data_IF_077532784305
#
_entry.id   IF_077532784305
#
_cell.length_a   1.000
_cell.length_b   1.000
_cell.length_c   1.000
_cell.angle_alpha   90.00
_cell.angle_beta   90.00
_cell.angle_gamma   90.00
#
_symmetry.space_group_name_H-M   'P 1'
#
loop_
_entity.id
_entity.type
_entity.pdbx_description
1 polymer ?
#
# COMPACT_ATOMS: atom_id res chain seq x y z
N UNK A 1 8.39 3.76 28.81
CA UNK A 1 7.87 3.02 28.28
C UNK A 1 7.78 3.44 27.03
N UNK A 2 7.66 3.08 25.76
CA UNK A 2 6.87 3.54 24.92
C UNK A 2 5.44 3.02 24.92
N UNK A 3 4.53 4.31 24.98
CA UNK A 3 3.45 3.80 24.67
C UNK A 3 3.12 3.42 23.20
N UNK A 4 2.47 2.39 22.79
CA UNK A 4 1.68 1.55 22.05
C UNK A 4 0.12 2.25 22.05
N UNK A 5 -0.19 3.46 21.07
CA UNK A 5 -1.27 4.18 20.94
C UNK A 5 -2.23 3.34 20.27
N UNK A 6 -3.33 2.58 21.10
CA UNK A 6 -4.09 1.88 19.96
C UNK A 6 -4.87 2.58 19.02
N UNK A 7 -4.18 3.04 17.76
CA UNK A 7 -4.98 3.34 16.89
C UNK A 7 -6.02 2.88 15.84
N UNK A 8 -6.81 1.49 16.89
CA UNK A 8 -6.98 0.80 16.01
C UNK A 8 -8.50 1.51 15.31
N UNK A 9 -9.78 1.86 15.73
CA UNK A 9 -11.09 2.54 15.53
C UNK A 9 -11.22 3.36 14.15
N UNK A 10 -10.57 3.94 13.95
CA UNK A 10 -10.88 4.50 12.47
C UNK A 10 -9.34 4.88 11.42
N UNK A 11 -9.61 4.40 10.10
CA UNK A 11 -8.39 4.56 9.43
C UNK A 11 -9.27 5.47 8.95
N UNK A 12 -7.85 7.01 8.82
CA UNK A 12 -8.27 8.03 7.70
C UNK A 12 -8.32 7.76 6.79
N UNK A 13 -9.66 8.85 6.25
CA UNK A 13 -10.28 8.98 4.57
C UNK A 13 -8.78 8.70 4.08
N UNK A 14 -8.42 7.98 3.02
CA UNK A 14 -7.52 8.57 1.99
C UNK A 14 -8.18 9.50 0.70
N UNK A 15 -7.13 10.90 1.01
CA UNK A 15 -7.65 11.37 0.05
C UNK A 15 -7.21 11.65 -1.32
N UNK A 16 -7.31 11.31 -2.33
CA UNK A 16 -6.89 10.88 -3.53
C UNK A 16 -5.78 12.18 -4.24
N UNK A 17 -6.10 13.27 -3.67
CA UNK A 17 -5.44 14.72 -4.01
C UNK A 17 -4.66 15.12 -3.03
N UNK A 18 -4.43 14.70 -2.01
CA UNK A 18 -3.85 15.58 -0.95
C UNK A 18 -2.33 14.54 -0.95
N UNK A 19 -1.56 15.12 -0.38
CA UNK A 19 -0.02 15.02 -0.18
C UNK A 19 0.08 14.37 0.87
N UNK A 20 0.65 13.11 1.39
CA UNK A 20 1.02 12.55 2.69
C UNK A 20 2.50 12.47 2.59
N UNK A 21 3.39 12.78 4.13
CA UNK A 21 4.69 12.33 4.19
C UNK A 21 4.66 10.73 4.82
N UNK A 22 5.65 10.09 4.74
CA UNK A 22 5.71 8.92 4.99
C UNK A 22 5.41 8.30 6.10
N UNK A 23 5.24 9.14 7.07
CA UNK A 23 4.64 9.05 8.54
C UNK A 23 3.72 8.81 8.38
N UNK A 24 2.71 10.09 7.72
CA UNK A 24 1.44 9.60 7.47
C UNK A 24 0.69 8.26 6.98
N UNK A 25 1.46 8.24 5.60
CA UNK A 25 1.62 6.73 5.35
C UNK A 25 1.50 5.68 6.18
N UNK A 26 2.55 5.55 6.95
CA UNK A 26 2.76 4.34 7.93
C UNK A 26 1.51 4.58 9.03
N UNK A 27 1.03 5.32 9.45
CA UNK A 27 -0.29 5.48 10.10
C UNK A 27 -1.74 4.81 9.34
N UNK A 28 -1.54 5.67 8.27
CA UNK A 28 -2.98 5.19 7.30
C UNK A 28 -2.99 3.72 7.09
N UNK A 29 -1.93 3.15 6.95
CA UNK A 29 -1.78 1.81 6.05
C UNK A 29 -1.35 0.61 7.61
N UNK A 30 -1.29 1.62 8.84
CA UNK A 30 -0.74 0.95 10.23
C UNK A 30 -0.06 -0.14 9.65
N UNK A 31 1.53 0.18 9.26
CA UNK A 31 2.54 -0.20 8.79
C UNK A 31 3.96 0.29 9.52
N UNK A 32 4.90 -0.30 9.97
CA UNK A 32 6.10 0.77 10.59
C UNK A 32 6.60 1.35 9.56
N UNK A 33 7.33 2.58 9.86
CA UNK A 33 7.63 3.57 8.73
C UNK A 33 9.25 3.25 7.80
N UNK A 34 9.24 1.85 8.16
CA UNK A 34 10.52 1.15 7.41
C UNK A 34 9.60 0.03 6.18
N UNK A 35 8.50 -0.30 6.97
CA UNK A 35 7.52 -1.04 5.51
C UNK A 35 7.74 0.30 4.43
N UNK A 36 6.90 1.38 4.85
CA UNK A 36 6.68 2.54 3.39
C UNK A 36 7.78 2.91 3.05
N UNK A 37 8.87 2.86 3.61
CA UNK A 37 10.28 3.21 2.63
C UNK A 37 10.26 1.54 2.43
N UNK A 38 10.36 0.79 2.41
CA UNK A 38 11.10 -0.51 1.77
C UNK A 38 10.08 -0.17 0.34
N UNK A 39 8.55 -0.05 0.31
CA UNK A 39 7.73 -0.14 -0.70
C UNK A 39 8.18 0.96 -1.46
N UNK A 40 8.81 2.23 -0.79
CA UNK A 40 8.96 3.29 -2.08
C UNK A 40 10.26 2.69 -2.72
N UNK A 41 11.21 2.60 -2.21
CA UNK A 41 12.57 1.78 -2.54
C UNK A 41 12.71 0.73 -3.52
N UNK A 42 11.05 -0.08 -3.42
CA UNK A 42 10.62 -1.28 -4.36
C UNK A 42 10.23 -1.26 -5.53
N UNK A 43 9.62 0.38 -5.44
CA UNK A 43 8.81 0.95 -6.50
C UNK A 43 7.08 0.69 -6.66
N UNK A 44 6.91 -0.21 -5.17
CA UNK A 44 5.39 -0.38 -5.04
C UNK A 44 4.54 0.60 -4.84
N UNK A 45 5.30 1.96 -4.11
CA UNK A 45 4.40 3.07 -3.95
C UNK A 45 5.12 4.15 -4.35
N UNK A 46 4.76 4.52 -5.66
CA UNK A 46 5.30 5.92 -6.23
C UNK A 46 4.91 7.53 -5.36
N UNK A 47 6.66 7.82 -5.72
CA UNK A 47 6.51 8.59 -4.81
C UNK A 47 7.60 9.86 -5.03
N UNK A 48 7.52 11.13 -4.89
CA UNK A 48 8.34 12.22 -5.65
C UNK A 48 9.20 12.66 -4.69
N UNK A 49 10.70 13.24 -5.05
CA UNK A 49 11.40 13.78 -4.55
C UNK A 49 12.05 14.70 -5.46
N UNK A 50 11.26 16.05 -5.57
CA UNK A 50 11.53 16.89 -6.90
C UNK A 50 13.52 17.31 -6.02
N UNK A 51 13.83 18.05 -7.19
CA UNK A 51 15.18 18.23 -6.72
C UNK A 51 15.59 19.22 -5.53
N UNK A 52 16.04 19.69 -4.81
CA UNK A 52 16.48 20.53 -4.33
C UNK A 52 15.55 19.91 -2.70
N UNK A 53 14.61 19.22 -2.68
CA UNK A 53 13.86 18.84 -1.59
C UNK A 53 14.27 17.75 -0.57
N UNK A 54 14.90 18.02 0.28
CA UNK A 54 14.77 16.67 1.47
C UNK A 54 13.43 15.84 1.39
N UNK A 55 12.23 15.88 1.71
CA UNK A 55 11.12 15.29 2.07
C UNK A 55 10.78 14.78 0.67
N UNK A 56 9.91 13.73 0.57
CA UNK A 56 9.55 12.77 -0.02
C UNK A 56 7.69 12.83 -0.05
N UNK A 57 7.04 13.42 -1.38
CA UNK A 57 5.66 13.32 -1.19
C UNK A 57 5.06 12.07 -1.88
N UNK A 58 3.98 11.63 -1.42
CA UNK A 58 3.29 10.43 -1.32
C UNK A 58 1.65 11.42 -1.46
N UNK A 59 1.18 10.95 -2.81
CA UNK A 59 -0.15 11.15 -3.39
C UNK A 59 -1.11 10.38 -2.62
N UNK A 60 -2.34 10.43 -2.26
CA UNK A 60 -3.49 9.37 -1.91
C UNK A 60 -3.67 8.73 -2.63
N UNK A 61 -3.46 9.27 -3.92
CA UNK A 61 -4.12 8.13 -5.58
C UNK A 61 -2.81 7.23 -5.60
N UNK A 62 -1.32 7.46 -5.13
CA UNK A 62 -0.22 6.73 -5.41
C UNK A 62 -0.65 5.74 -4.11
N UNK A 63 -1.12 5.58 -3.23
CA UNK A 63 -1.07 4.78 -1.97
C UNK A 63 -2.60 3.91 -2.59
N UNK A 64 -3.77 4.78 -3.33
CA UNK A 64 -4.55 3.59 -3.42
C UNK A 64 -4.48 2.66 -4.52
N UNK A 65 -3.70 3.30 -5.54
CA UNK A 65 -3.26 2.40 -6.67
C UNK A 65 -2.13 1.36 -6.62
N UNK A 66 -1.48 1.23 -5.06
CA UNK A 66 -0.60 0.15 -4.46
C UNK A 66 -1.81 -0.59 -4.07
N UNK A 67 -2.66 -0.10 -3.25
CA UNK A 67 -3.62 -1.09 -2.39
C UNK A 67 -4.07 -1.98 -3.24
N UNK A 68 -4.94 -1.34 -4.53
CA UNK A 68 -5.41 -2.24 -6.13
C UNK A 68 -4.29 -2.86 -6.43
N UNK A 69 -3.39 -2.90 -6.53
CA UNK A 69 -2.34 -3.05 -7.47
C UNK A 69 -1.59 -4.52 -6.75
N UNK A 70 -1.64 -4.34 -5.58
CA UNK A 70 -1.54 -6.09 -4.21
C UNK A 70 -2.63 -6.61 -3.88
N UNK A 71 -3.71 -6.28 -4.28
CA UNK A 71 -5.14 -7.05 -3.75
C UNK A 71 -5.17 -8.59 -4.20
N UNK A 72 -4.40 -9.19 -3.44
CA UNK A 72 -4.55 -10.92 -3.69
C UNK A 72 -6.14 -11.52 -3.80
N UNK A 73 -6.58 -11.70 -4.81
CA UNK A 73 -7.78 -12.25 -5.44
C UNK A 73 -7.44 -13.82 -4.12
N UNK A 74 -8.68 -13.94 -3.70
CA UNK A 74 -8.64 -15.21 -3.07
C UNK A 74 -8.71 -16.39 -4.07
N UNK A 75 -8.00 -17.49 -4.10
CA UNK A 75 -8.01 -18.56 -5.00
C UNK A 75 -9.26 -18.96 -5.56
N UNK A 76 -10.02 -18.85 -6.50
CA UNK A 76 -11.36 -19.29 -7.14
C UNK A 76 -10.64 -20.75 -7.42
N UNK A 77 -11.30 -21.98 -6.33
CA UNK A 77 -10.51 -23.16 -6.19
C UNK A 77 -10.91 -23.24 -8.32
N UNK A 78 -10.16 -24.03 -8.86
CA UNK A 78 -9.76 -24.14 -9.90
C UNK A 78 -9.72 -25.41 -9.76
N UNK A 79 -11.51 -26.03 -10.40
CA UNK A 79 -11.51 -27.30 -10.46
C UNK A 79 -10.61 -27.64 -11.88
N UNK A 80 -9.63 -28.31 -11.83
CA UNK A 80 -9.14 -29.12 -12.70
C UNK A 80 -10.36 -30.01 -13.51
N UNK A 81 -10.66 -29.19 -15.14
CA UNK A 81 -11.51 -30.23 -15.93
C UNK A 81 -10.28 -30.53 -16.74
N UNK A 82 -10.41 -31.87 -15.80
CA UNK A 82 -9.78 -32.72 -17.12
C UNK A 82 -10.72 -33.29 -18.08
N UNK A 83 -10.70 -32.67 -19.31
CA UNK A 83 -10.99 -32.72 -20.79
C UNK A 83 -10.02 -33.37 -21.57
N UNK A 84 -9.91 -34.65 -21.73
CA UNK A 84 -8.93 -35.67 -22.46
C UNK A 84 -9.06 -37.12 -22.67
N UNK A 85 -9.88 -37.58 -23.26
CA UNK A 85 -9.62 -37.59 -24.60
C UNK A 85 -11.10 -38.89 -25.07
N UNK A 86 -11.72 -38.66 -26.02
CA UNK A 86 -11.91 -39.91 -26.18
C UNK A 86 -11.42 -40.85 -27.01
N UNK A 87 -12.24 -42.11 -27.20
CA UNK A 87 -12.02 -42.58 -28.27
C UNK A 87 -12.94 -43.91 -27.90
#
# INVERSE_FOLDING_TARGET
MKNKSNHHLTRPTIEPNRVYSRAEVAEILNVSLSTVKRAIASGQIRASQPPGMRRVFITGQAILDMLEASEMHPHGNTKKSNQEDQD
#
